data_IF_048902736595
#
_entry.id   IF_048902736595
#
_cell.length_a   1.000
_cell.length_b   1.000
_cell.length_c   1.000
_cell.angle_alpha   90.00
_cell.angle_beta   90.00
_cell.angle_gamma   90.00
#
_symmetry.space_group_name_H-M   'P 1'
#
loop_
_entity.id
_entity.type
_entity.pdbx_description
1 polymer ?
#
# COMPACT_ATOMS: atom_id res chain seq x y z
N UNK A 1 -2.42 -8.96 -92.79
CA UNK A 1 -1.97 -10.05 -91.94
C UNK A 1 -2.75 -9.40 -90.58
N UNK A 2 -3.48 -10.36 -89.80
CA UNK A 2 -4.34 -10.06 -89.29
C UNK A 2 -3.74 -10.81 -87.94
N UNK A 3 -3.31 -10.48 -87.15
CA UNK A 3 -3.04 -10.93 -85.39
C UNK A 3 -4.02 -11.31 -84.43
N UNK A 4 -4.55 -12.14 -84.39
CA UNK A 4 -5.81 -12.56 -83.31
C UNK A 4 -4.87 -12.25 -81.70
N UNK A 5 -4.76 -11.78 -81.37
CA UNK A 5 -4.64 -12.16 -79.76
C UNK A 5 -5.33 -12.68 -78.49
N UNK A 6 -4.81 -14.00 -78.49
CA UNK A 6 -5.59 -14.76 -77.67
C UNK A 6 -5.60 -14.42 -76.16
N UNK A 7 -6.73 -13.58 -75.70
CA UNK A 7 -6.42 -13.41 -74.27
C UNK A 7 -7.27 -14.29 -73.35
N UNK A 8 -6.49 -15.11 -73.05
CA UNK A 8 -6.75 -15.98 -72.10
C UNK A 8 -7.35 -15.38 -70.58
N UNK A 9 -8.59 -15.54 -70.26
CA UNK A 9 -9.24 -15.04 -69.23
C UNK A 9 -8.95 -15.84 -68.35
N UNK A 10 -8.09 -15.60 -66.89
CA UNK A 10 -7.60 -16.20 -66.28
C UNK A 10 -9.09 -16.29 -65.20
N UNK A 11 -9.63 -17.07 -65.01
CA UNK A 11 -10.63 -17.83 -64.19
C UNK A 11 -10.18 -17.99 -62.95
N UNK A 12 -10.11 -16.78 -61.76
CA UNK A 12 -9.35 -17.62 -60.52
C UNK A 12 -11.04 -17.66 -60.07
N UNK A 13 -11.10 -18.88 -59.43
CA UNK A 13 -12.32 -19.48 -59.00
C UNK A 13 -12.05 -18.30 -57.71
N UNK A 14 -13.08 -17.82 -57.44
CA UNK A 14 -13.25 -16.96 -55.77
C UNK A 14 -13.46 -17.65 -54.88
N UNK A 15 -12.82 -18.82 -54.11
CA UNK A 15 -13.71 -19.69 -53.34
C UNK A 15 -14.28 -18.98 -52.06
N UNK A 16 -15.56 -18.78 -52.41
CA UNK A 16 -16.37 -18.20 -50.85
C UNK A 16 -16.19 -19.08 -49.61
N UNK A 17 -16.15 -18.09 -48.75
CA UNK A 17 -16.24 -18.74 -47.53
C UNK A 17 -17.26 -19.64 -47.16
N UNK A 18 -17.01 -20.74 -46.37
CA UNK A 18 -18.14 -21.47 -46.54
C UNK A 18 -19.00 -20.78 -45.07
N UNK A 19 -20.43 -20.92 -44.82
CA UNK A 19 -20.77 -20.42 -43.79
C UNK A 19 -20.52 -20.95 -42.31
N UNK A 20 -20.08 -22.22 -42.19
CA UNK A 20 -19.63 -23.40 -41.08
C UNK A 20 -18.19 -22.44 -40.79
N UNK A 21 -17.44 -22.05 -41.92
CA UNK A 21 -15.75 -21.47 -42.17
C UNK A 21 -15.81 -20.42 -41.03
N UNK A 22 -17.03 -19.81 -41.64
CA UNK A 22 -17.15 -17.95 -40.66
C UNK A 22 -17.59 -18.44 -39.42
N UNK A 23 -18.80 -19.40 -39.03
CA UNK A 23 -18.94 -19.46 -37.40
C UNK A 23 -17.68 -20.24 -36.83
N UNK A 24 -17.13 -20.89 -37.35
CA UNK A 24 -15.76 -21.64 -36.62
C UNK A 24 -14.90 -19.99 -36.21
N UNK A 25 -14.63 -19.67 -37.38
CA UNK A 25 -13.63 -18.28 -37.13
C UNK A 25 -14.40 -16.88 -35.87
N UNK A 26 -15.49 -17.13 -36.46
CA UNK A 26 -16.11 -16.18 -35.33
C UNK A 26 -16.01 -16.77 -33.66
N UNK A 27 -16.01 -17.98 -33.68
CA UNK A 27 -16.25 -18.65 -32.28
C UNK A 27 -14.69 -18.71 -31.67
N UNK A 28 -14.03 -19.53 -32.34
CA UNK A 28 -12.08 -18.66 -32.19
C UNK A 28 -11.91 -17.55 -31.60
N UNK A 29 -11.77 -16.43 -32.38
CA UNK A 29 -11.61 -15.41 -32.35
C UNK A 29 -12.87 -14.31 -31.46
N UNK A 30 -13.88 -15.02 -30.41
CA UNK A 30 -14.25 -14.91 -29.59
C UNK A 30 -13.66 -15.50 -28.30
N UNK A 31 -13.25 -16.25 -28.40
CA UNK A 31 -12.50 -17.19 -26.99
C UNK A 31 -11.26 -16.57 -27.17
N UNK A 32 -10.50 -15.90 -27.98
CA UNK A 32 -9.56 -15.32 -28.07
C UNK A 32 -9.72 -14.30 -27.15
N UNK A 33 -10.61 -13.23 -27.47
CA UNK A 33 -11.04 -11.96 -26.59
C UNK A 33 -11.24 -12.11 -25.31
N UNK A 34 -12.02 -12.92 -24.76
CA UNK A 34 -12.06 -13.68 -23.77
C UNK A 34 -11.31 -13.80 -22.90
N UNK A 35 -10.28 -14.67 -23.67
CA UNK A 35 -8.88 -14.37 -22.79
C UNK A 35 -7.43 -13.57 -22.57
N UNK A 36 -7.53 -13.04 -23.56
CA UNK A 36 -7.30 -11.32 -23.59
C UNK A 36 -7.83 -10.32 -22.39
N UNK A 37 -9.79 -10.08 -22.34
CA UNK A 37 -10.04 -9.67 -21.33
C UNK A 37 -9.47 -10.11 -19.84
N UNK A 38 -9.62 -11.28 -19.79
CA UNK A 38 -9.28 -11.56 -18.31
C UNK A 38 -7.61 -11.45 -18.28
N UNK A 39 -7.01 -11.96 -18.99
CA UNK A 39 -5.53 -11.38 -18.54
C UNK A 39 -5.41 -9.65 -18.60
N UNK A 40 -6.04 -8.69 -18.61
CA UNK A 40 -5.48 -7.44 -18.82
C UNK A 40 -6.75 -7.51 -17.49
N UNK A 41 -8.01 -8.46 -17.15
CA UNK A 41 -8.00 -7.77 -16.26
C UNK A 41 -7.48 -8.05 -15.09
N UNK A 42 -6.66 -9.47 -15.07
CA UNK A 42 -5.88 -9.95 -13.81
C UNK A 42 -4.63 -8.82 -13.64
N UNK A 43 -3.73 -8.20 -14.71
CA UNK A 43 -3.15 -7.11 -14.78
C UNK A 43 -3.28 -6.17 -14.36
N UNK A 44 -4.41 -5.49 -14.14
CA UNK A 44 -5.04 -4.24 -13.58
C UNK A 44 -5.04 -4.27 -12.20
N UNK A 45 -5.65 -5.61 -11.95
CA UNK A 45 -5.99 -5.96 -10.04
C UNK A 45 -4.18 -5.96 -9.88
N UNK A 46 -3.25 -6.72 -10.30
CA UNK A 46 -1.93 -7.14 -10.03
C UNK A 46 -1.16 -5.40 -9.97
N UNK A 47 -1.36 -4.51 -10.88
CA UNK A 47 -1.18 -3.36 -10.81
C UNK A 47 -1.45 -2.50 -9.26
N UNK A 48 -3.02 -2.51 -9.03
CA UNK A 48 -3.01 -2.13 -7.98
C UNK A 48 -3.31 -2.52 -6.87
N UNK A 49 -2.73 -3.99 -6.64
CA UNK A 49 -1.77 -4.37 -5.36
C UNK A 49 -0.65 -3.71 -4.96
N UNK A 50 0.11 -3.83 -6.07
CA UNK A 50 1.59 -2.79 -6.12
C UNK A 50 1.56 -2.10 -5.64
N UNK A 51 0.76 -0.99 -6.77
CA UNK A 51 0.64 0.40 -6.33
C UNK A 51 0.27 0.32 -4.40
N UNK A 52 -0.94 -0.23 -3.88
CA UNK A 52 -1.15 -0.24 -2.96
C UNK A 52 0.08 -0.42 -1.75
N UNK A 53 0.48 -1.55 -1.82
CA UNK A 53 2.21 -2.02 -0.97
C UNK A 53 3.44 -0.65 -1.37
N UNK A 54 3.07 -0.30 -2.28
CA UNK A 54 4.55 0.75 -2.69
C UNK A 54 4.18 2.42 -1.39
N UNK A 55 2.54 2.50 -2.07
CA UNK A 55 2.11 4.20 -1.15
C UNK A 55 2.67 3.30 0.56
N UNK A 56 1.75 2.17 0.69
CA UNK A 56 2.00 1.63 2.65
C UNK A 56 3.59 1.42 2.78
N UNK A 57 4.51 1.10 2.18
CA UNK A 57 5.97 1.24 2.36
C UNK A 57 6.55 2.42 2.30
N UNK A 58 5.69 3.64 1.63
CA UNK A 58 6.60 5.02 1.26
C UNK A 58 6.19 5.05 2.56
N UNK A 59 4.65 4.89 3.07
CA UNK A 59 4.10 6.03 4.21
C UNK A 59 4.84 5.66 5.46
N UNK A 60 5.10 4.28 5.53
CA UNK A 60 5.64 3.77 6.69
C UNK A 60 6.72 4.15 7.04
N UNK A 61 7.58 4.06 5.92
CA UNK A 61 8.95 4.65 5.90
C UNK A 61 9.46 6.14 6.43
N UNK A 62 8.28 7.02 5.20
CA UNK A 62 8.02 8.18 6.18
C UNK A 62 7.68 8.50 7.95
N UNK A 63 7.22 7.68 8.80
CA UNK A 63 6.93 7.61 10.03
C UNK A 63 8.51 7.16 10.74
N UNK A 64 8.43 7.05 9.61
CA UNK A 64 9.90 6.00 10.70
C UNK A 64 11.44 7.46 10.56
N UNK A 65 11.52 7.58 9.23
CA UNK A 65 12.07 8.88 9.15
C UNK A 65 12.59 10.34 9.63
N UNK A 66 10.71 10.34 9.73
CA UNK A 66 10.28 11.41 10.99
C UNK A 66 10.53 11.64 12.16
N UNK A 67 10.54 10.29 12.42
CA UNK A 67 11.03 10.11 14.34
C UNK A 67 12.67 10.09 14.46
N UNK A 68 13.19 9.65 12.89
CA UNK A 68 14.83 9.54 13.07
C UNK A 68 15.69 10.87 12.93
N UNK A 69 14.84 11.37 12.00
CA UNK A 69 15.22 12.71 11.96
C UNK A 69 15.05 13.89 12.91
N UNK A 70 13.89 14.02 13.98
CA UNK A 70 14.26 14.52 14.99
C UNK A 70 14.28 14.27 16.21
N UNK A 71 14.73 13.10 16.46
CA UNK A 71 14.83 12.22 17.98
C UNK A 71 15.42 12.79 18.89
N UNK A 72 16.50 13.63 18.66
CA UNK A 72 17.16 14.44 19.37
C UNK A 72 16.38 15.65 20.01
N UNK A 73 15.84 15.92 19.18
CA UNK A 73 14.76 17.40 20.16
C UNK A 73 14.11 17.13 21.08
N UNK A 74 14.34 18.38 21.61
CA UNK A 74 14.01 18.42 23.15
C UNK A 74 12.38 19.11 23.59
N UNK A 75 11.53 17.87 24.24
CA UNK A 75 10.22 18.49 24.00
C UNK A 75 10.01 17.83 25.64
N UNK A 76 9.57 19.68 26.25
CA UNK A 76 9.27 19.61 27.63
C UNK A 76 10.40 19.17 28.95
N UNK A 77 12.12 18.82 28.03
CA UNK A 77 13.05 18.70 28.90
C UNK A 77 13.00 17.36 28.60
N UNK A 78 12.85 16.70 27.58
CA UNK A 78 12.84 15.40 27.53
C UNK A 78 13.38 15.23 25.92
N UNK A 79 14.28 14.06 25.51
CA UNK A 79 14.44 14.07 23.83
C UNK A 79 12.91 13.05 24.05
N UNK A 80 12.78 13.66 22.41
CA UNK A 80 11.65 13.40 21.49
C UNK A 80 11.26 11.73 22.10
N UNK A 81 11.82 10.96 21.53
CA UNK A 81 12.11 9.47 21.58
C UNK A 81 11.62 8.91 23.28
N UNK A 82 11.95 10.11 24.30
CA UNK A 82 11.51 9.28 25.57
C UNK A 82 10.41 10.05 25.62
N UNK A 83 10.38 10.83 25.48
CA UNK A 83 8.85 11.86 25.38
C UNK A 83 7.44 11.17 24.96
N UNK A 84 7.56 10.63 23.48
CA UNK A 84 7.12 9.56 22.89
C UNK A 84 6.77 8.64 23.83
N UNK A 85 7.62 7.66 24.40
CA UNK A 85 7.76 6.55 25.02
C UNK A 85 6.62 6.54 26.35
N UNK A 86 7.20 7.27 27.16
CA UNK A 86 6.03 7.93 28.27
C UNK A 86 4.96 8.01 28.61
N UNK A 87 4.29 8.60 26.71
CA UNK A 87 2.79 9.08 26.76
C UNK A 87 2.09 7.76 25.96
N UNK A 88 3.27 6.95 25.45
CA UNK A 88 2.66 5.56 24.59
C UNK A 88 2.07 4.66 25.93
N UNK A 89 3.32 4.53 26.74
CA UNK A 89 2.53 3.81 28.04
C UNK A 89 1.35 3.72 28.81
N UNK A 90 0.73 5.19 28.92
CA UNK A 90 -0.56 5.64 29.05
C UNK A 90 -1.03 5.72 28.05
N UNK A 91 -1.10 4.86 27.11
CA UNK A 91 -2.19 5.03 25.81
C UNK A 91 -1.63 3.72 24.92
N UNK A 92 -1.05 2.43 25.41
CA UNK A 92 -0.65 1.55 24.39
C UNK A 92 -0.62 1.59 22.82
N UNK A 93 -0.64 3.02 22.59
CA UNK A 93 -0.24 3.56 20.86
C UNK A 93 -0.23 5.01 20.92
N UNK A 94 1.39 4.66 20.73
CA UNK A 94 1.62 6.45 20.43
C UNK A 94 0.77 7.50 19.58
N UNK A 95 0.44 6.76 18.34
CA UNK A 95 -0.18 7.41 17.81
C UNK A 95 -1.26 6.18 16.73
N UNK A 96 -2.45 6.17 16.84
CA UNK A 96 -3.09 5.40 16.15
C UNK A 96 -4.30 5.92 15.13
N UNK A 97 -4.77 5.73 13.46
CA UNK A 97 -5.89 5.89 13.29
C UNK A 97 -6.91 4.33 12.68
N UNK A 98 -7.91 4.62 13.54
CA UNK A 98 -8.75 3.21 13.74
C UNK A 98 -9.46 3.03 12.31
N UNK A 99 -9.85 4.86 11.97
CA UNK A 99 -11.35 4.65 10.36
C UNK A 99 -10.52 5.65 9.39
N UNK A 100 -11.21 5.53 8.45
CA UNK A 100 -10.38 6.07 7.43
C UNK A 100 -11.15 7.66 7.38
N UNK A 101 -10.23 8.03 7.87
CA UNK A 101 -10.26 10.08 8.05
C UNK A 101 -9.76 11.00 7.04
N UNK A 102 -10.75 11.89 7.02
CA UNK A 102 -10.70 13.10 5.92
C UNK A 102 -9.62 13.41 6.00
N UNK A 103 -8.51 13.57 6.79
CA UNK A 103 -7.40 14.19 7.61
C UNK A 103 -7.26 14.69 8.60
N UNK A 104 -6.84 15.17 9.43
CA UNK A 104 -6.37 15.76 10.29
C UNK A 104 -8.06 17.26 10.47
N UNK A 105 -7.93 16.73 11.90
CA UNK A 105 -9.31 18.03 12.26
C UNK A 105 -8.53 19.40 13.07
N UNK A 106 -7.00 18.61 13.13
CA UNK A 106 -6.51 20.10 14.69
C UNK A 106 -5.73 21.15 13.38
N UNK A 107 -6.06 22.53 13.35
CA UNK A 107 -6.01 23.55 12.37
C UNK A 107 -4.50 23.85 12.91
N UNK A 108 -4.02 24.19 13.95
CA UNK A 108 -2.99 24.39 14.92
C UNK A 108 -2.08 23.82 15.19
N UNK A 109 -0.44 22.78 15.25
CA UNK A 109 -0.01 22.24 15.94
C UNK A 109 0.93 23.38 16.91
N UNK A 110 0.79 22.99 18.33
CA UNK A 110 1.42 23.74 19.24
C UNK A 110 3.07 23.42 19.68
N UNK A 111 3.35 21.94 19.27
CA UNK A 111 4.62 21.40 18.91
C UNK A 111 4.92 20.53 17.97
N UNK A 112 6.12 20.73 17.60
CA UNK A 112 6.71 19.37 16.75
C UNK A 112 6.27 17.87 16.56
N UNK A 113 5.40 18.02 18.14
CA UNK A 113 4.82 16.27 17.90
C UNK A 113 3.09 16.29 17.22
N UNK A 114 2.86 17.47 17.68
CA UNK A 114 1.41 17.20 17.12
C UNK A 114 1.60 17.73 15.50
N UNK A 115 2.36 18.22 15.08
CA UNK A 115 2.88 18.82 13.73
C UNK A 115 3.05 17.36 13.01
N UNK A 116 4.04 16.64 13.71
CA UNK A 116 4.40 15.33 13.14
C UNK A 116 2.58 14.37 13.09
N UNK A 117 1.82 14.20 14.01
CA UNK A 117 0.75 13.85 14.21
C UNK A 117 -0.12 14.48 12.96
N UNK A 118 -0.52 15.82 12.92
CA UNK A 118 -1.32 16.60 11.81
C UNK A 118 -0.59 15.81 10.32
N UNK A 119 0.35 15.82 10.16
CA UNK A 119 1.40 15.42 9.05
C UNK A 119 0.73 13.92 8.25
N UNK A 120 1.16 12.86 9.52
CA UNK A 120 0.68 11.74 9.64
C UNK A 120 -0.82 11.52 9.45
N UNK A 121 -1.47 12.55 9.69
CA UNK A 121 -3.14 12.00 9.67
C UNK A 121 -3.63 12.62 8.44
N UNK A 122 -3.27 13.61 7.88
CA UNK A 122 -3.22 13.70 6.38
C UNK A 122 -2.47 12.85 5.24
N UNK A 123 -1.54 12.31 5.75
CA UNK A 123 -0.82 11.52 4.71
C UNK A 123 -2.07 9.89 4.54
N UNK A 124 -1.97 9.53 5.77
CA UNK A 124 -2.92 8.42 6.32
C UNK A 124 -4.38 8.36 5.69
N UNK A 125 -4.84 9.24 5.22
CA UNK A 125 -6.19 9.90 4.91
C UNK A 125 -6.38 8.79 3.93
N UNK A 126 -8.27 8.89 4.16
CA UNK A 126 -8.79 8.10 3.01
C UNK A 126 -8.56 8.62 1.38
N UNK A 127 -8.43 9.75 1.06
CA UNK A 127 -7.82 10.30 0.20
C UNK A 127 -6.52 9.99 -0.60
N UNK A 128 -5.70 9.18 0.38
CA UNK A 128 -4.20 8.60 -0.29
C UNK A 128 -4.33 7.07 -0.19
N UNK A 129 -4.55 6.21 0.68
CA UNK A 129 -5.18 5.14 0.72
C UNK A 129 -6.50 4.41 0.65
N UNK A 130 -6.41 3.33 -0.11
CA UNK A 130 -7.69 2.89 -0.21
C UNK A 130 -8.31 2.19 1.09
N UNK A 131 -9.66 2.61 1.73
CA UNK A 131 -9.75 2.31 2.96
C UNK A 131 -11.28 2.12 3.00
N UNK A 132 -12.04 1.41 3.81
CA UNK A 132 -13.14 1.46 3.80
C UNK A 132 -13.98 1.83 4.71
N UNK A 133 -14.91 2.36 4.87
CA UNK A 133 -16.05 2.67 5.73
C UNK A 133 -16.33 2.22 7.31
N UNK A 134 -15.62 0.45 7.01
CA UNK A 134 -16.62 -0.84 7.91
C UNK A 134 -15.21 -0.79 8.39
N UNK A 135 -14.21 0.17 9.04
CA UNK A 135 -13.09 -0.26 10.28
C UNK A 135 -12.15 -1.07 9.61
N UNK A 136 -11.79 -1.40 8.19
CA UNK A 136 -11.12 -2.03 8.14
C UNK A 136 -9.60 -1.08 7.07
N UNK A 137 -9.14 -0.64 8.58
CA UNK A 137 -7.34 -0.42 8.10
C UNK A 137 -6.93 0.62 9.33
N UNK A 138 -6.58 -0.38 10.30
CA UNK A 138 -5.94 0.40 11.31
C UNK A 138 -4.56 0.46 10.87
N UNK A 139 -4.07 2.00 11.40
CA UNK A 139 -2.47 2.27 11.69
C UNK A 139 -2.25 2.18 12.96
N UNK A 140 -0.83 2.12 12.91
CA UNK A 140 -0.35 2.04 14.50
C UNK A 140 0.42 2.34 14.59
N UNK A 141 1.44 3.53 15.67
CA UNK A 141 2.20 3.66 16.13
C UNK A 141 2.81 3.23 17.50
N UNK A 142 3.48 2.24 17.50
CA UNK A 142 4.00 2.01 18.92
C UNK A 142 5.50 2.16 19.23
N UNK A 143 6.03 2.95 20.49
CA UNK A 143 7.24 2.89 20.76
C UNK A 143 7.52 1.93 22.13
N UNK A 144 8.69 0.96 21.88
CA UNK A 144 8.81 0.13 23.68
C UNK A 144 10.43 0.47 23.70
N UNK A 145 10.33 0.08 24.85
CA UNK A 145 11.96 0.24 25.33
C UNK A 145 12.08 -1.14 25.50
N UNK A 146 13.88 -1.72 24.96
CA UNK A 146 14.15 -2.93 25.00
C UNK A 146 15.16 -2.78 26.37
N UNK A 147 14.88 -3.51 26.89
CA UNK A 147 15.93 -3.96 27.83
C UNK A 147 16.13 -2.92 29.32
N UNK A 148 14.50 -2.83 29.95
CA UNK A 148 14.60 -1.69 31.30
C UNK A 148 16.08 -1.82 31.97
N UNK A 149 16.28 -2.97 32.30
CA UNK A 149 17.50 -2.58 33.31
C UNK A 149 18.44 -3.99 32.81
N UNK A 150 19.67 -3.57 31.75
CA UNK A 150 20.86 -3.98 30.84
C UNK A 150 21.79 -3.56 31.67
N UNK A 151 22.65 -4.58 32.84
CA UNK A 151 23.89 -4.23 32.69
C UNK A 151 24.64 -4.92 31.86
N UNK A 152 25.82 -4.34 31.76
CA UNK A 152 27.02 -4.73 30.96
C UNK A 152 28.23 -4.35 31.91
N UNK A 153 28.62 -5.79 32.73
CA UNK A 153 29.59 -5.71 34.12
C UNK A 153 29.11 -4.43 34.44
N UNK A 154 29.05 -4.58 36.10
CA UNK A 154 28.42 -4.15 36.94
C UNK A 154 28.65 -2.66 37.47
N UNK A 155 29.18 -1.66 36.26
CA UNK A 155 29.39 -0.17 36.37
C UNK A 155 28.72 0.63 34.90
N UNK A 156 28.29 -0.22 33.81
CA UNK A 156 28.37 0.86 32.94
C UNK A 156 26.46 0.35 32.54
N UNK A 157 25.37 1.12 32.82
CA UNK A 157 24.18 1.19 32.38
C UNK A 157 24.01 1.45 30.98
N UNK A 158 23.81 0.66 30.56
CA UNK A 158 23.84 0.33 28.87
C UNK A 158 22.74 1.87 28.61
N UNK A 159 22.69 2.35 27.75
CA UNK A 159 22.05 3.04 27.61
C UNK A 159 20.48 2.77 26.64
N UNK A 160 20.01 3.01 26.97
CA UNK A 160 18.35 2.47 27.13
C UNK A 160 18.13 2.41 25.57
N UNK A 161 17.80 1.59 24.88
CA UNK A 161 17.47 1.46 23.25
C UNK A 161 16.22 1.29 22.81
N UNK A 162 15.63 2.51 22.36
CA UNK A 162 14.35 2.64 22.07
C UNK A 162 13.95 2.44 20.76
N UNK A 163 12.66 1.12 20.08
CA UNK A 163 12.08 0.45 19.09
C UNK A 163 10.92 1.66 18.60
N UNK A 164 10.84 1.54 17.35
CA UNK A 164 9.35 2.38 16.96
C UNK A 164 9.29 0.96 16.14
N UNK A 165 7.73 0.73 16.05
CA UNK A 165 6.85 -0.20 15.62
C UNK A 165 5.26 0.69 14.71
N UNK A 166 5.54 0.53 13.58
CA UNK A 166 4.48 0.90 12.77
C UNK A 166 3.82 -0.13 12.05
N UNK A 167 2.67 -0.25 12.67
CA UNK A 167 2.05 -1.13 11.99
C UNK A 167 0.68 -0.70 11.09
N UNK A 168 0.51 -0.94 9.35
CA UNK A 168 -0.76 -0.30 8.51
C UNK A 168 -1.28 -1.51 8.01
N UNK A 169 -2.42 -1.80 8.39
CA UNK A 169 -3.11 -2.91 8.11
C UNK A 169 -4.78 -1.76 6.89
N UNK A 170 -4.15 -2.60 5.64
CA UNK A 170 -5.23 -1.92 4.81
C UNK A 170 -5.83 -3.10 4.02
N UNK A 171 -7.12 -2.77 3.21
CA UNK A 171 -7.77 -3.87 2.96
C UNK A 171 -7.08 -4.00 1.20
N UNK A 172 -7.04 -5.43 1.45
CA UNK A 172 -6.55 -5.89 -0.12
C UNK A 172 -7.78 -6.13 -0.91
N UNK A 173 -7.36 -6.54 -2.39
CA UNK A 173 -8.63 -6.89 -3.48
C UNK A 173 -9.01 -8.18 -3.30
N UNK A 174 -10.31 -7.92 -3.02
CA UNK A 174 -11.15 -9.80 -3.10
C UNK A 174 -11.30 -10.18 -1.93
N UNK A 175 -12.48 -11.17 -1.84
CA UNK A 175 -12.50 -11.47 -0.20
C UNK A 175 -12.15 -13.03 0.00
N UNK A 176 -11.73 -13.66 0.93
CA UNK A 176 -11.37 -14.68 1.16
C UNK A 176 -12.67 -16.24 1.09
N UNK A 177 -12.49 -17.43 1.03
CA UNK A 177 -13.69 -18.17 1.28
C UNK A 177 -14.66 -18.02 1.86
N UNK A 178 -14.78 -17.47 3.09
CA UNK A 178 -16.27 -16.95 3.65
C UNK A 178 -16.79 -15.41 3.16
N UNK A 179 -16.40 -15.36 2.29
CA UNK A 179 -16.61 -13.76 1.43
C UNK A 179 -16.69 -12.62 2.90
N UNK A 180 -14.94 -13.10 3.64
CA UNK A 180 -14.94 -11.99 4.27
C UNK A 180 -13.83 -11.17 3.59
N UNK A 181 -13.69 -9.75 3.77
CA UNK A 181 -12.73 -9.00 3.02
C UNK A 181 -11.64 -9.45 3.29
N UNK A 182 -10.42 -9.63 2.60
CA UNK A 182 -9.04 -9.65 3.05
C UNK A 182 -8.23 -8.61 3.02
N UNK A 183 -7.63 -8.75 4.15
CA UNK A 183 -6.63 -7.61 4.86
C UNK A 183 -5.33 -8.05 4.57
N UNK A 184 -4.26 -6.78 4.28
CA UNK A 184 -2.94 -7.23 4.47
C UNK A 184 -2.50 -6.23 5.35
N UNK A 185 -0.92 -6.91 6.40
CA UNK A 185 -0.60 -5.58 7.31
C UNK A 185 0.69 -5.60 7.08
N UNK A 186 1.72 -4.36 7.13
CA UNK A 186 2.76 -4.21 6.71
C UNK A 186 3.15 -3.50 8.20
N UNK A 187 4.32 -3.94 9.09
CA UNK A 187 5.03 -3.89 9.96
C UNK A 187 6.14 -3.36 9.21
N UNK A 188 6.83 -2.15 10.13
CA UNK A 188 7.90 -1.98 9.79
C UNK A 188 8.67 -2.08 11.55
N UNK A 189 9.83 -2.11 12.11
CA UNK A 189 9.92 -2.00 12.76
C UNK A 189 11.85 -1.30 12.94
N UNK A 190 11.86 -0.10 13.77
CA UNK A 190 13.14 0.97 13.33
C UNK A 190 13.62 1.20 14.67
N UNK A 191 14.83 1.31 14.73
CA UNK A 191 15.42 1.89 16.37
C UNK A 191 15.52 3.12 15.99
N UNK A 192 15.08 3.81 17.09
CA UNK A 192 15.62 5.30 17.05
C UNK A 192 16.81 6.12 18.30
N UNK A 193 16.87 5.18 18.53
CA UNK A 193 18.44 5.94 19.42
C UNK A 193 19.42 5.07 18.65
#
# INVERSE_FOLDING_TARGET
MRIVGNGQISNSSEKGITLIEALVSTAIVAIGFIAIFQMVSYSVQAIDVSNERTKTSYLTSMVAEDLLSDKFSDLSGKKLYKYMYDDAVSRDNYWSMESCSDGATTTNPSNVLEEKKFKWDNRFSKRRLKCDSNNVGKKELKIFEICKTCKYNNDDILEKIYFGKMKVTIKSSGTDSSGKQRKKTKLLYFQIN
#
